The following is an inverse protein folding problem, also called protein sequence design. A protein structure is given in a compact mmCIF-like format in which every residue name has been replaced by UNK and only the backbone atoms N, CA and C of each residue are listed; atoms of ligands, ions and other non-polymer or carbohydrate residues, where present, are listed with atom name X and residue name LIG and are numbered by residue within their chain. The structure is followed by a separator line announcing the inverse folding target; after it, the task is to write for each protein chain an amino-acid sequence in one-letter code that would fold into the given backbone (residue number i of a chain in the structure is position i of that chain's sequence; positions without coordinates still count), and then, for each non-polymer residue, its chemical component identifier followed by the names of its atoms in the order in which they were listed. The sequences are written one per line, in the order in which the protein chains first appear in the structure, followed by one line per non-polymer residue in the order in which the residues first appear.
data_IF_375800768501
#
_entry.id   IF_375800768501
#
_cell.length_a   1.000
_cell.length_b   1.000
_cell.length_c   1.000
_cell.angle_alpha   90.00
_cell.angle_beta   90.00
_cell.angle_gamma   90.00
#
_symmetry.space_group_name_H-M   'P 1'
#
loop_
_entity.id
_entity.type
_entity.pdbx_description
1 polymer ?
#
# COMPACT_ATOMS: atom_id res chain seq x y z
N UNK A 1 -14.30 -12.98 1.59
CA UNK A 1 -13.91 -11.24 1.28
C UNK A 1 -13.78 -10.99 2.58
N UNK A 2 -12.52 -10.27 2.48
CA UNK A 2 -12.27 -9.57 3.72
C UNK A 2 -12.16 -7.52 3.68
N UNK A 3 -13.03 -7.55 5.01
CA UNK A 3 -13.48 -6.33 4.79
C UNK A 3 -11.98 -4.98 4.91
N UNK A 4 -11.63 -4.78 4.22
CA UNK A 4 -10.30 -3.75 4.54
C UNK A 4 -10.47 -2.56 4.91
N UNK A 5 -9.69 -2.02 5.75
CA UNK A 5 -9.69 -0.68 6.04
C UNK A 5 -8.63 -0.23 4.91
N UNK A 6 -7.77 -0.66 4.92
CA UNK A 6 -6.40 -0.35 3.88
C UNK A 6 -5.81 -2.14 3.06
N UNK A 7 -5.64 -1.45 1.80
CA UNK A 7 -4.86 -2.72 0.75
C UNK A 7 -4.33 -2.36 -0.11
N UNK A 8 -2.99 -3.35 -1.06
CA UNK A 8 -2.07 -2.85 -1.22
C UNK A 8 -1.40 -3.73 -1.71
N UNK A 9 -0.12 -3.47 -2.63
CA UNK A 9 0.27 -4.35 -3.33
C UNK A 9 2.24 -3.99 -2.90
N UNK A 10 3.00 -5.61 -2.74
CA UNK A 10 4.45 -4.93 -2.14
C UNK A 10 4.78 -5.98 -3.64
N UNK A 11 6.27 -4.99 -3.98
CA UNK A 11 6.97 -5.76 -4.66
C UNK A 11 8.16 -6.05 -3.91
N UNK A 12 8.76 -7.01 -3.76
CA UNK A 12 10.19 -7.81 -3.04
C UNK A 12 11.15 -7.27 -3.76
N UNK A 13 11.24 -6.91 -4.71
CA UNK A 13 11.99 -5.88 -5.47
C UNK A 13 11.93 -4.97 -6.19
N UNK A 14 12.51 -3.41 -6.15
CA UNK A 14 12.07 -2.43 -6.99
C UNK A 14 11.92 -2.59 -8.55
N UNK A 15 10.73 -2.83 -9.16
CA UNK A 15 10.65 -2.90 -10.10
C UNK A 15 11.23 -1.87 -11.42
N UNK A 16 11.30 -0.85 -10.90
CA UNK A 16 11.93 0.83 -11.54
C UNK A 16 13.58 0.56 -11.42
N UNK A 17 14.23 0.09 -10.42
CA UNK A 17 15.69 0.10 -10.12
C UNK A 17 16.10 -1.15 -10.36
N UNK A 18 15.26 -2.27 -10.41
CA UNK A 18 15.95 -3.82 -10.47
C UNK A 18 16.30 -4.34 -9.07
N UNK A 19 16.39 -3.43 -8.12
CA UNK A 19 17.47 -3.51 -6.75
C UNK A 19 16.80 -4.48 -6.05
N UNK A 20 17.26 -5.76 -5.42
CA UNK A 20 16.43 -6.81 -4.47
C UNK A 20 16.62 -6.38 -3.43
N UNK A 21 17.25 -5.13 -2.87
CA UNK A 21 16.88 -5.08 -1.47
C UNK A 21 16.41 -3.65 -1.16
N UNK A 22 15.59 -3.79 -2.14
CA UNK A 22 14.25 -2.63 -1.94
C UNK A 22 13.22 -3.27 -2.21
N UNK A 23 11.93 -3.02 -0.82
CA UNK A 23 11.16 -3.16 -1.11
C UNK A 23 10.12 -2.63 -1.36
N UNK A 24 8.82 -2.19 -2.48
CA UNK A 24 8.04 -1.17 -2.77
C UNK A 24 6.77 -1.61 -2.28
N UNK A 25 6.27 -0.70 -2.02
CA UNK A 25 4.46 -1.36 -1.23
C UNK A 25 3.82 0.20 -1.91
N UNK A 26 2.79 -0.25 -2.58
CA UNK A 26 1.76 0.86 -2.88
C UNK A 26 0.91 0.48 -2.04
N UNK A 27 -0.57 1.68 -1.48
CA UNK A 27 -1.39 1.19 -0.31
C UNK A 27 -2.59 2.27 -0.61
N UNK A 28 -3.58 1.97 -0.64
CA UNK A 28 -5.08 2.79 -0.49
C UNK A 28 -5.74 2.29 0.26
N UNK A 29 -7.11 3.25 0.33
CA UNK A 29 -8.22 2.93 1.13
C UNK A 29 -8.71 1.91 0.85
N UNK A 30 -9.59 0.85 1.62
CA UNK A 30 -10.65 -0.14 1.15
C UNK A 30 -9.76 -1.49 0.94
N UNK A 31 -10.73 -1.91 -0.37
CA UNK A 31 -10.57 -2.85 -0.86
C UNK A 31 -9.43 -2.79 -2.45
N UNK A 32 -8.48 -3.69 -2.39
CA UNK A 32 -7.30 -3.55 -3.18
C UNK A 32 -7.49 -3.33 -4.82
N UNK A 33 -9.31 -3.92 -4.95
CA UNK A 33 -9.78 -3.27 -6.82
C UNK A 33 -9.72 -2.12 -7.06
N UNK A 34 -9.51 -1.12 -6.45
CA UNK A 34 -9.81 0.63 -6.54
C UNK A 34 -8.07 0.42 -7.50
N UNK A 35 -7.33 0.06 -6.56
CA UNK A 35 -5.49 -0.15 -6.77
C UNK A 35 -5.35 -0.93 -8.33
N UNK A 36 -5.46 -1.98 -8.09
CA UNK A 36 -5.28 -2.81 -9.58
C UNK A 36 -6.25 -2.43 -10.70
N UNK A 37 -7.52 -1.73 -10.54
CA UNK A 37 -7.92 -1.14 -11.70
C UNK A 37 -7.24 0.21 -11.93
N UNK A 38 -6.31 0.68 -11.51
CA UNK A 38 -5.87 1.87 -11.87
C UNK A 38 -6.68 2.86 -11.71
N UNK A 39 -7.70 2.99 -10.84
CA UNK A 39 -8.78 4.35 -10.66
C UNK A 39 -8.15 5.11 -9.49
N UNK A 40 -6.70 4.94 -8.98
CA UNK A 40 -6.85 6.11 -7.81
C UNK A 40 -5.16 5.83 -8.02
N UNK A 41 -4.34 6.94 -7.38
CA UNK A 41 -3.13 6.94 -7.18
C UNK A 41 -3.00 6.40 -5.80
N UNK A 42 -2.32 5.64 -5.26
CA UNK A 42 -2.62 5.29 -3.99
C UNK A 42 -1.31 5.77 -3.28
N UNK A 43 -0.50 5.72 -2.01
CA UNK A 43 0.51 5.94 -1.15
C UNK A 43 1.63 4.93 -1.98
N UNK A 44 3.13 5.52 -2.27
CA UNK A 44 3.96 4.59 -2.40
C UNK A 44 5.46 4.87 -1.70
N UNK A 45 5.76 3.66 -1.25
CA UNK A 45 7.07 3.75 0.26
C UNK A 45 7.33 2.72 -0.64
N UNK A 46 8.96 3.37 -0.68
CA UNK A 46 10.47 2.27 -0.87
C UNK A 46 10.95 1.91 0.24
N UNK A 47 11.08 1.16 0.49
CA UNK A 47 12.11 0.69 1.82
C UNK A 47 13.61 -0.29 1.32
N UNK A 48 14.28 0.37 1.95
CA UNK A 48 15.78 -0.75 1.76
C UNK A 48 15.41 -1.45 3.22
N UNK A 49 16.47 -2.57 3.01
CA UNK A 49 16.06 -4.44 4.29
C UNK A 49 17.88 -4.19 3.50
N UNK A 50 18.70 -3.87 4.04
CA UNK A 50 20.11 -4.31 4.49
C UNK A 50 20.33 -6.06 4.38
N UNK A 51 21.43 -6.24 4.21
CA UNK A 51 22.05 -7.70 4.36
C UNK A 51 21.78 -8.05 5.87
N UNK A 52 22.24 -7.47 6.80
CA UNK A 52 22.00 -7.31 8.09
C UNK A 52 20.22 -7.43 8.93
N UNK A 53 19.53 -6.97 7.89
CA UNK A 53 17.73 -6.96 8.33
C UNK A 53 17.76 -5.49 8.72
N UNK A 54 18.21 -4.69 8.85
CA UNK A 54 18.11 -3.32 9.10
C UNK A 54 17.19 -2.83 8.10
N UNK A 55 16.07 -2.19 8.26
CA UNK A 55 14.91 -1.69 7.39
C UNK A 55 15.24 -0.20 7.27
N UNK A 56 15.31 0.55 6.90
CA UNK A 56 15.32 1.84 6.20
C UNK A 56 13.59 2.31 5.25
N UNK A 57 13.36 2.99 5.67
CA UNK A 57 12.26 3.86 4.62
C UNK A 57 12.53 4.78 4.13
N UNK A 58 12.76 4.55 2.61
CA UNK A 58 13.94 5.85 1.98
C UNK A 58 12.91 6.56 1.22
N UNK A 59 11.56 6.25 1.26
CA UNK A 59 10.74 6.96 0.22
C UNK A 59 9.46 7.01 0.53
N UNK A 60 9.01 8.04 0.62
CA UNK A 60 7.01 8.02 1.30
C UNK A 60 6.79 9.09 0.17
N UNK A 61 5.76 8.55 -0.83
CA UNK A 61 5.24 9.43 -1.84
C UNK A 61 3.50 9.05 -1.26
N UNK A 62 2.50 10.45 -0.83
CA UNK A 62 1.36 10.33 -0.45
C UNK A 62 0.25 10.46 -1.74
N UNK A 63 -0.29 9.44 -2.21
CA UNK A 63 -0.94 9.75 -3.20
C UNK A 63 -2.41 10.23 -3.23
N UNK A 64 -3.22 10.93 -3.89
CA UNK A 64 -4.39 11.15 -3.10
C UNK A 64 -5.59 10.71 -3.17
N UNK A 65 -5.84 9.11 -3.44
CA UNK A 65 -6.59 8.43 -2.72
C UNK A 65 -7.89 8.55 -2.86
N UNK A 66 -7.99 9.22 -4.27
CA UNK A 66 -9.34 9.92 -4.14
C UNK A 66 -10.65 9.60 -4.04
N UNK A 67 -10.95 8.30 -4.62
CA UNK A 67 -12.24 6.87 -4.39
C UNK A 67 -11.35 6.16 -3.19
N UNK A 68 -12.36 5.47 -2.50
CA UNK A 68 -11.64 3.81 -2.30
C UNK A 68 -13.19 3.08 -2.37
N UNK A 69 -12.94 1.44 -2.63
CA UNK A 69 -14.03 0.74 -2.95
C UNK A 69 -14.19 0.01 -1.59
N UNK A 70 -15.76 -0.58 -0.95
CA UNK A 70 -15.81 -1.17 0.61
C UNK A 70 -16.74 -2.19 0.04
N UNK A 71 -16.38 -3.40 0.73
CA UNK A 71 -17.14 -4.25 0.60
C UNK A 71 -18.60 -4.35 1.58
N UNK A 72 -19.77 -4.83 0.36
CA UNK A 72 -21.27 -4.53 0.97
C UNK A 72 -21.49 -6.02 2.01
N UNK A 73 -22.51 -5.46 3.04
CA UNK A 73 -22.48 -7.13 3.98
C UNK A 73 -23.88 -7.94 3.15
N UNK A 74 -24.59 -6.95 2.03
CA UNK A 74 -25.48 -7.82 1.06
C UNK A 74 -25.17 -8.38 0.14
N UNK A 75 -23.58 -8.28 -0.14
CA UNK A 75 -23.12 -9.07 -1.36
C UNK A 75 -22.48 -7.34 -2.18
N UNK A 76 -21.57 -7.53 -3.15
CA UNK A 76 -21.24 -7.12 -3.72
C UNK A 76 -20.38 -5.85 -3.26
N UNK A 77 -19.58 -4.54 -4.06
CA UNK A 77 -19.24 -3.74 -3.60
C UNK A 77 -19.61 -2.41 -4.09
N UNK A 78 -18.85 -0.95 -3.06
CA UNK A 78 -19.45 0.05 -3.38
C UNK A 78 -18.55 1.07 -3.36
N UNK A 79 -18.19 1.90 -4.39
CA UNK A 79 -17.09 3.14 -4.81
C UNK A 79 -17.84 4.53 -3.96
N UNK A 80 -17.17 4.66 -2.40
CA UNK A 80 -17.11 6.32 -2.36
C UNK A 80 -15.77 6.85 -2.88
N UNK A 81 -16.28 8.32 -2.46
CA UNK A 81 -15.47 9.55 -2.32
C UNK A 81 -14.51 9.32 -1.10
N UNK A 82 -12.84 9.06 -0.88
CA UNK A 82 -12.76 9.74 0.36
C UNK A 82 -12.70 11.91 0.45
N UNK A 83 -13.13 11.64 1.90
CA UNK A 83 -13.58 12.93 2.31
C UNK A 83 -11.88 13.47 2.09
N UNK A 84 -12.25 14.87 1.97
CA UNK A 84 -11.05 15.75 1.16
C UNK A 84 -9.57 16.01 2.34
N UNK A 85 -10.11 15.87 3.65
CA UNK A 85 -9.06 15.62 5.00
C UNK A 85 -8.56 14.39 4.92
N UNK A 86 -8.94 12.95 4.58
CA UNK A 86 -8.37 11.65 4.49
C UNK A 86 -7.16 12.00 2.71
N UNK A 87 -7.32 12.70 2.16
CA UNK A 87 -6.98 12.19 0.60
C UNK A 87 -5.20 12.83 0.88
N UNK A 88 -4.84 13.17 1.98
CA UNK A 88 -3.49 13.69 1.68
C UNK A 88 -2.54 12.81 3.35
N UNK A 89 -3.65 11.94 4.14
CA UNK A 89 -3.20 10.93 5.26
C UNK A 89 -2.29 10.24 4.45
N UNK A 90 -1.32 9.63 5.02
CA UNK A 90 -0.77 8.01 5.04
C UNK A 90 -2.12 7.03 5.37
N UNK A 91 -1.94 6.34 4.36
CA UNK A 91 -3.06 4.96 4.51
C UNK A 91 -2.26 3.68 5.81
N UNK A 92 -0.66 4.08 5.65
CA UNK A 92 0.09 2.85 6.84
C UNK A 92 0.70 4.10 7.38
N UNK A 93 0.71 3.25 8.87
CA UNK A 93 1.81 4.07 9.92
C UNK A 93 3.12 3.48 9.44
N UNK A 94 4.43 3.65 9.90
CA UNK A 94 5.60 4.16 9.67
C UNK A 94 5.82 1.97 10.58
N UNK A 95 5.48 1.65 11.48
CA UNK A 95 5.68 0.72 11.97
C UNK A 95 4.72 -0.61 10.93
N UNK A 96 3.67 -0.24 10.46
CA UNK A 96 2.87 -1.00 9.50
C UNK A 96 3.51 -1.39 8.61
N UNK A 97 4.32 -0.10 7.57
CA UNK A 97 5.33 -0.49 6.42
C UNK A 97 6.27 -1.05 6.54
N UNK A 98 6.67 -1.01 7.78
CA UNK A 98 7.71 -1.88 8.42
C UNK A 98 7.65 -3.31 8.59
N UNK A 99 6.47 -3.27 9.17
CA UNK A 99 5.87 -4.87 9.22
C UNK A 99 5.61 -5.59 7.84
N UNK A 100 5.06 -5.37 7.08
CA UNK A 100 5.04 -5.31 5.72
C UNK A 100 5.52 -5.61 4.74
N UNK A 101 7.00 -4.85 5.07
CA UNK A 101 8.17 -5.04 4.15
C UNK A 101 9.12 -6.75 4.86
N UNK A 102 8.68 -6.64 6.07
CA UNK A 102 9.57 -7.79 6.37
C UNK A 102 8.75 -9.31 6.12
N UNK A 103 7.27 -8.92 6.15
CA UNK A 103 6.57 -9.66 6.02
C UNK A 103 6.62 -10.34 3.88
N UNK A 104 6.65 -9.48 3.30
CA UNK A 104 7.13 -9.49 2.21
C UNK A 104 8.09 -10.55 1.62
N UNK A 105 9.50 -10.18 2.45
CA UNK A 105 10.31 -10.69 2.28
C UNK A 105 10.18 -12.28 2.63
N UNK A 106 9.85 -12.39 3.91
CA UNK A 106 9.60 -13.45 4.16
C UNK A 106 9.02 -14.98 3.04
N UNK A 107 8.30 -14.05 2.37
CA UNK A 107 7.29 -15.25 1.42
C UNK A 107 8.08 -14.92 0.00
N UNK A 108 9.04 -14.26 -0.49
CA UNK A 108 10.25 -14.19 -1.10
C UNK A 108 10.65 -15.52 -1.80
#
# INVERSE_FOLDING_TARGET
MIFSEVSGVAFTANPITGLRNEVVIDSTYGLGEALVSGLVTPDHYEILIDRNENVEIRLKKIGEKSIHIIGKSDGGTETLETIDNDKKVEALSDEYIIELAKLAKQVE
#
